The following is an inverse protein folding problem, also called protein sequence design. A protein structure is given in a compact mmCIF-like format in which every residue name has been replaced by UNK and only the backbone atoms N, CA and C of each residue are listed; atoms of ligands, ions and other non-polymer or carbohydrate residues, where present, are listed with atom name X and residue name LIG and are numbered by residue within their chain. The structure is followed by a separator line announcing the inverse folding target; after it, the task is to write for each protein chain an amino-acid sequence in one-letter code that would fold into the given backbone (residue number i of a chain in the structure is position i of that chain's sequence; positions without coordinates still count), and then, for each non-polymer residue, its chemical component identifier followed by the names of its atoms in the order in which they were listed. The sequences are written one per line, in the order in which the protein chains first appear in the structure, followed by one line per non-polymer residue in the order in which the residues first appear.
data_IF_747891543036
#
_entry.id   IF_747891543036
#
_cell.length_a   1.000
_cell.length_b   1.000
_cell.length_c   1.000
_cell.angle_alpha   90.00
_cell.angle_beta   90.00
_cell.angle_gamma   90.00
#
_symmetry.space_group_name_H-M   'P 1'
#
loop_
_entity.id
_entity.type
_entity.pdbx_description
1 polymer ?
#
# COMPACT_ATOMS: atom_id res chain seq x y z
N UNK A 1 -9.67 -8.86 -25.90
CA UNK A 1 -8.84 -7.79 -25.11
C UNK A 1 -8.17 -8.87 -24.76
N UNK A 2 -6.48 -7.32 -25.24
CA UNK A 2 -5.50 -8.75 -25.24
C UNK A 2 -4.86 -8.77 -24.25
N UNK A 3 -4.14 -9.71 -23.64
CA UNK A 3 -3.42 -10.10 -22.19
C UNK A 3 -2.37 -10.22 -21.93
N UNK A 4 -1.94 -10.33 -20.83
CA UNK A 4 -0.10 -9.67 -20.52
C UNK A 4 0.57 -11.50 -21.70
N UNK A 5 -0.07 -12.21 -21.85
CA UNK A 5 0.29 -13.03 -22.62
C UNK A 5 0.74 -13.00 -23.86
N UNK A 6 -0.25 -11.82 -24.27
CA UNK A 6 -0.58 -11.80 -25.69
C UNK A 6 1.00 -10.51 -25.89
N UNK A 7 0.79 -9.76 -24.61
CA UNK A 7 2.54 -9.07 -24.70
C UNK A 7 3.69 -9.81 -24.58
N UNK A 8 3.79 -10.65 -23.70
CA UNK A 8 4.95 -11.28 -24.11
C UNK A 8 4.93 -12.29 -24.72
N UNK A 9 4.20 -12.38 -26.02
CA UNK A 9 4.15 -13.19 -27.32
C UNK A 9 4.74 -12.36 -27.92
N UNK A 10 4.15 -11.42 -28.54
CA UNK A 10 4.06 -9.89 -29.76
C UNK A 10 5.97 -9.56 -29.40
N UNK A 11 6.12 -9.31 -27.84
CA UNK A 11 7.06 -8.67 -27.63
C UNK A 11 8.47 -9.32 -27.65
N UNK A 12 8.54 -10.43 -27.76
CA UNK A 12 9.14 -11.72 -27.47
C UNK A 12 10.01 -11.84 -26.11
N UNK A 13 9.19 -11.25 -24.98
CA UNK A 13 9.76 -11.72 -23.74
C UNK A 13 9.07 -12.70 -22.59
N UNK A 14 9.66 -12.69 -21.44
CA UNK A 14 8.42 -13.72 -20.84
C UNK A 14 7.69 -13.07 -20.19
N UNK A 15 7.07 -13.42 -19.65
CA UNK A 15 5.59 -12.69 -18.94
C UNK A 15 6.10 -12.17 -17.38
N UNK A 16 7.08 -12.96 -17.14
CA UNK A 16 7.84 -11.94 -15.81
C UNK A 16 8.75 -10.60 -16.02
N UNK A 17 9.24 -10.78 -17.11
CA UNK A 17 9.63 -9.59 -17.50
C UNK A 17 9.00 -8.62 -18.33
N UNK A 18 7.68 -8.74 -18.70
CA UNK A 18 6.47 -7.81 -19.23
C UNK A 18 6.28 -7.49 -17.95
N UNK A 19 5.77 -8.02 -16.83
CA UNK A 19 5.34 -7.36 -15.52
C UNK A 19 6.34 -6.71 -14.83
N UNK A 20 7.55 -7.12 -15.22
CA UNK A 20 8.53 -5.98 -14.29
C UNK A 20 8.31 -4.46 -14.88
N UNK A 21 8.46 -4.84 -16.67
CA UNK A 21 8.50 -3.44 -17.18
C UNK A 21 7.25 -2.81 -16.86
N UNK A 22 5.62 -3.42 -16.58
CA UNK A 22 4.55 -2.74 -16.74
C UNK A 22 4.70 -2.01 -14.98
N UNK A 23 5.68 -2.43 -13.98
CA UNK A 23 5.62 -2.18 -13.35
C UNK A 23 6.73 -1.50 -12.47
N UNK A 24 7.14 -0.70 -13.46
CA UNK A 24 8.39 0.21 -12.90
C UNK A 24 9.62 -0.07 -12.39
N UNK A 25 10.00 -1.53 -12.40
CA UNK A 25 11.24 -1.91 -11.60
C UNK A 25 12.12 -1.41 -12.46
N UNK A 26 13.40 -0.61 -11.98
CA UNK A 26 14.67 -0.23 -12.75
C UNK A 26 15.61 -1.35 -13.50
N UNK A 27 15.29 -2.94 -12.65
CA UNK A 27 16.31 -3.57 -13.54
C UNK A 27 15.70 -4.08 -14.44
N UNK A 28 15.23 -3.29 -15.37
CA UNK A 28 14.65 -3.60 -16.92
C UNK A 28 15.87 -2.80 -17.75
N UNK A 29 16.93 -3.40 -18.86
CA UNK A 29 17.54 -2.34 -19.50
C UNK A 29 16.37 -1.62 -20.57
N UNK A 30 16.91 -0.23 -20.68
CA UNK A 30 16.32 0.72 -21.78
C UNK A 30 15.35 0.27 -22.67
N UNK A 31 16.00 -0.54 -23.41
CA UNK A 31 15.76 -0.91 -24.27
C UNK A 31 14.58 -2.18 -24.71
N UNK A 32 14.64 -2.94 -23.51
CA UNK A 32 13.78 -3.93 -23.59
C UNK A 32 12.42 -3.11 -22.99
N UNK A 33 12.53 -1.99 -22.24
CA UNK A 33 11.43 -1.40 -21.78
C UNK A 33 11.04 -0.80 -22.53
N UNK A 34 11.64 -0.27 -23.53
CA UNK A 34 10.73 0.65 -24.87
C UNK A 34 10.63 -0.58 -25.76
N UNK A 35 10.93 -1.36 -25.95
CA UNK A 35 10.34 -2.31 -26.72
C UNK A 35 8.71 -2.93 -26.54
N UNK A 36 8.56 -3.38 -25.19
CA UNK A 36 7.51 -3.98 -24.10
C UNK A 36 6.57 -2.88 -24.27
N UNK A 37 7.02 -1.50 -23.79
CA UNK A 37 5.74 -0.40 -23.78
C UNK A 37 5.01 -0.05 -25.03
N UNK A 38 5.98 -0.22 -26.44
CA UNK A 38 5.40 -0.10 -27.70
C UNK A 38 4.31 -0.95 -28.01
N UNK A 39 4.61 -2.82 -27.62
CA UNK A 39 3.71 -3.56 -28.04
C UNK A 39 2.63 -3.58 -27.11
N UNK A 40 2.69 -2.90 -25.60
CA UNK A 40 1.45 -2.73 -25.21
C UNK A 40 0.75 -1.34 -25.60
N UNK A 41 1.18 -0.55 -26.11
CA UNK A 41 0.70 0.06 -26.93
C UNK A 41 -0.19 -0.27 -28.29
N UNK A 42 0.39 -0.92 -29.29
CA UNK A 42 0.07 -1.38 -30.42
C UNK A 42 -1.52 -2.68 -30.63
N UNK A 43 -0.90 -3.32 -29.23
CA UNK A 43 -2.48 -4.42 -28.79
C UNK A 43 -3.26 -3.38 -27.81
N UNK A 44 -3.44 -2.30 -27.72
CA UNK A 44 -4.02 -1.74 -27.01
C UNK A 44 -4.30 -2.21 -25.12
N UNK A 45 -3.14 -3.08 -24.68
CA UNK A 45 -3.40 -3.51 -23.70
C UNK A 45 -3.68 -2.75 -22.30
N UNK A 46 -4.67 -2.99 -21.81
CA UNK A 46 -5.26 -2.60 -20.48
C UNK A 46 -4.99 -3.74 -19.27
N UNK A 47 -3.87 -2.82 -18.48
CA UNK A 47 -3.55 -3.94 -17.38
C UNK A 47 -4.92 -3.73 -16.78
N UNK A 48 -6.00 -5.58 -16.73
CA UNK A 48 -6.58 -5.52 -16.08
C UNK A 48 -6.36 -5.26 -14.19
N UNK A 49 -7.43 -4.16 -14.09
CA UNK A 49 -6.77 -3.83 -12.30
C UNK A 49 -6.67 -5.94 -11.32
N UNK A 50 -7.26 -6.54 -11.96
CA UNK A 50 -6.94 -7.36 -10.90
C UNK A 50 -5.43 -8.01 -11.73
N UNK A 51 -4.71 -7.74 -12.11
CA UNK A 51 -3.16 -8.02 -12.50
C UNK A 51 -2.88 -7.14 -12.09
N UNK A 52 -2.55 -5.43 -11.78
CA UNK A 52 -2.10 -4.90 -10.79
C UNK A 52 -2.25 -5.79 -9.40
N UNK A 53 -1.44 -6.33 -9.06
CA UNK A 53 -0.28 -7.14 -7.73
C UNK A 53 -1.16 -5.41 -7.26
N UNK A 54 -2.41 -5.74 -6.36
CA UNK A 54 -3.29 -4.86 -5.74
C UNK A 54 -2.57 -3.63 -5.34
N UNK A 55 -2.57 -2.39 -5.98
CA UNK A 55 -2.20 -1.26 -5.83
C UNK A 55 -3.36 -0.49 -5.33
N UNK A 56 -4.07 -1.23 -4.39
CA UNK A 56 -5.05 -0.32 -3.38
C UNK A 56 -3.64 0.05 -2.63
N UNK A 57 -4.15 1.39 -2.43
CA UNK A 57 -3.07 2.03 -1.40
C UNK A 57 -3.94 1.68 0.06
N UNK A 58 -3.07 1.15 0.94
CA UNK A 58 -3.74 0.51 2.06
C UNK A 58 -3.15 1.36 3.15
N UNK A 59 -3.74 2.07 3.86
CA UNK A 59 -4.08 3.07 5.38
C UNK A 59 -3.79 1.69 6.61
N UNK A 60 -2.38 1.85 7.34
CA UNK A 60 -3.06 1.40 8.50
C UNK A 60 -3.44 2.18 9.64
N UNK A 61 -4.18 1.84 9.86
CA UNK A 61 -4.64 2.65 11.21
C UNK A 61 -5.03 1.90 13.00
N UNK A 62 -4.23 2.52 13.91
CA UNK A 62 -3.75 2.12 15.21
C UNK A 62 -4.72 2.96 16.07
N UNK A 63 -5.28 2.00 17.01
CA UNK A 63 -6.21 2.76 18.33
C UNK A 63 -5.53 2.15 19.54
N UNK A 64 -6.15 2.59 20.59
CA UNK A 64 -5.62 1.39 21.72
C UNK A 64 -6.73 0.73 21.83
N UNK A 65 -8.12 0.59 21.75
CA UNK A 65 -8.68 -0.44 21.98
C UNK A 65 -10.57 -0.17 20.70
N UNK A 66 -11.17 -1.02 21.23
CA UNK A 66 -12.76 -1.08 19.97
C UNK A 66 -13.84 -1.08 21.15
N UNK A 67 -13.49 -1.29 22.30
CA UNK A 67 -14.67 -1.40 23.59
C UNK A 67 -15.41 0.02 23.84
N UNK A 68 -14.48 1.05 23.66
CA UNK A 68 -15.71 2.20 24.05
C UNK A 68 -15.91 2.61 22.70
N UNK A 69 -17.10 3.72 22.80
CA UNK A 69 -17.68 4.53 21.33
C UNK A 69 -16.56 4.73 20.62
N UNK A 70 -15.67 5.64 21.33
CA UNK A 70 -14.65 6.77 20.90
C UNK A 70 -13.34 6.13 20.19
N UNK A 71 -13.38 5.15 19.69
CA UNK A 71 -12.21 4.87 18.63
C UNK A 71 -12.76 4.41 17.81
N UNK A 72 -13.99 3.06 18.10
CA UNK A 72 -14.81 2.49 17.35
C UNK A 72 -15.05 4.10 16.12
N UNK A 73 -16.12 4.84 16.66
CA UNK A 73 -16.22 5.96 15.48
C UNK A 73 -15.21 6.49 14.80
N UNK A 74 -14.06 6.76 15.82
CA UNK A 74 -13.25 6.96 14.48
C UNK A 74 -12.91 6.33 13.58
N UNK A 75 -12.36 4.86 13.85
CA UNK A 75 -12.31 4.34 12.96
C UNK A 75 -13.20 4.13 12.12
N UNK A 76 -14.69 3.93 12.07
CA UNK A 76 -15.60 3.68 11.42
C UNK A 76 -15.55 5.09 10.07
N UNK A 77 -15.69 6.41 10.30
CA UNK A 77 -15.39 7.41 10.38
C UNK A 77 -14.00 7.43 9.14
N UNK A 78 -13.09 6.74 9.74
CA UNK A 78 -11.69 6.60 8.52
C UNK A 78 -12.25 6.06 7.73
N UNK A 79 -12.81 4.80 8.13
CA UNK A 79 -12.84 3.80 6.91
C UNK A 79 -14.17 4.24 6.13
N UNK A 80 -15.14 5.19 6.30
CA UNK A 80 -15.89 5.29 5.32
C UNK A 80 -15.26 6.29 4.21
N UNK A 81 -14.11 7.48 4.49
CA UNK A 81 -13.41 8.27 3.73
C UNK A 81 -12.57 7.57 2.91
N UNK A 82 -11.79 6.53 3.24
CA UNK A 82 -10.92 5.38 2.67
C UNK A 82 -11.71 5.02 1.70
N UNK A 83 -12.64 4.39 1.93
CA UNK A 83 -13.44 3.42 0.83
C UNK A 83 -13.73 4.38 -0.26
N UNK A 84 -14.29 5.69 0.00
CA UNK A 84 -14.60 6.72 -1.12
C UNK A 84 -13.50 6.51 -2.14
N UNK A 85 -12.15 6.46 -1.42
CA UNK A 85 -11.00 7.48 -1.84
C UNK A 85 -10.28 5.92 -2.63
N UNK A 86 -10.78 4.65 -2.83
CA UNK A 86 -10.50 3.65 -3.34
C UNK A 86 -9.30 2.81 -2.43
N UNK A 87 -9.47 3.09 -0.67
CA UNK A 87 -8.16 2.79 -0.33
C UNK A 87 -8.49 1.74 0.89
N UNK A 88 -7.81 0.49 1.02
CA UNK A 88 -8.11 -0.02 2.12
C UNK A 88 -7.69 0.50 3.89
N UNK A 89 -8.31 -0.09 4.45
CA UNK A 89 -8.31 0.22 6.09
C UNK A 89 -7.64 -0.63 6.72
N UNK A 90 -6.39 -1.40 7.21
CA UNK A 90 -6.02 -1.94 7.96
C UNK A 90 -5.89 -1.48 9.29
N UNK A 91 -7.10 -1.83 10.12
CA UNK A 91 -7.26 -1.57 11.58
C UNK A 91 -6.45 -2.62 12.37
N UNK A 92 -5.34 -2.34 13.49
CA UNK A 92 -4.95 -2.42 14.55
C UNK A 92 -5.30 -2.24 15.80
N UNK A 93 -5.16 -2.66 16.60
CA UNK A 93 -5.30 -2.46 18.18
C UNK A 93 -3.90 -2.51 19.20
N UNK A 94 -3.99 -1.59 20.09
CA UNK A 94 -2.53 -1.66 20.89
C UNK A 94 -2.61 -2.12 22.55
N UNK A 95 -4.22 -1.92 23.28
CA UNK A 95 -4.73 -2.32 24.07
C UNK A 95 -4.11 -1.69 25.24
N UNK A 96 -3.40 -0.30 24.70
CA UNK A 96 -2.86 0.48 26.11
C UNK A 96 -1.31 0.09 26.27
N UNK A 97 -0.95 -0.70 25.68
CA UNK A 97 0.72 -1.27 25.64
C UNK A 97 1.68 -1.08 24.71
N UNK A 98 3.00 -0.31 25.14
CA UNK A 98 4.03 0.30 24.34
C UNK A 98 4.59 -0.84 23.50
N UNK A 99 4.29 -1.76 24.32
CA UNK A 99 5.28 -2.75 23.41
C UNK A 99 4.15 -3.67 22.56
N UNK A 100 3.15 -3.66 22.54
CA UNK A 100 1.70 -4.12 21.57
C UNK A 100 2.16 -2.71 20.01
N UNK A 101 1.94 -1.67 21.05
CA UNK A 101 1.64 -0.63 19.35
C UNK A 101 3.25 -0.80 18.92
N UNK A 102 4.30 -0.58 19.41
CA UNK A 102 5.47 -1.30 18.78
C UNK A 102 5.51 -2.65 17.49
N UNK A 103 4.88 -3.56 18.37
CA UNK A 103 4.65 -4.75 17.27
C UNK A 103 3.77 -4.42 16.30
N UNK A 104 2.24 -3.73 16.22
CA UNK A 104 1.54 -3.26 15.14
C UNK A 104 2.35 -2.37 14.18
N UNK A 105 3.40 -1.60 14.77
CA UNK A 105 3.57 -0.82 13.78
C UNK A 105 5.01 -1.03 13.12
N UNK A 106 5.63 -2.42 13.45
CA UNK A 106 6.48 -3.16 13.00
C UNK A 106 5.70 -3.94 11.52
N UNK A 107 4.71 -4.64 11.76
CA UNK A 107 3.34 -5.20 11.22
C UNK A 107 2.82 -4.22 10.06
N UNK A 108 2.61 -2.76 10.51
CA UNK A 108 2.29 -1.97 8.85
C UNK A 108 3.61 -1.87 8.37
N UNK A 109 4.94 -1.40 8.94
CA UNK A 109 5.78 -1.43 8.16
C UNK A 109 6.56 -3.13 7.00
N UNK A 110 5.85 -3.76 7.59
CA UNK A 110 6.13 -5.35 7.49
C UNK A 110 5.60 -5.35 5.83
N UNK A 111 4.36 -4.97 6.65
CA UNK A 111 3.40 -4.76 4.97
C UNK A 111 3.12 -4.01 4.19
N UNK A 112 4.02 -3.37 4.45
CA UNK A 112 4.35 -1.74 3.25
C UNK A 112 3.22 -1.14 3.19
N UNK A 113 2.56 -0.51 4.33
CA UNK A 113 1.25 0.67 3.97
C UNK A 113 1.71 1.49 3.62
N UNK A 114 0.57 2.07 2.80
CA UNK A 114 0.94 3.61 1.87
C UNK A 114 1.07 5.08 2.81
N UNK A 115 0.43 4.92 4.02
CA UNK A 115 0.29 5.49 5.20
C UNK A 115 -0.14 5.16 6.34
N UNK A 116 0.10 5.86 7.12
CA UNK A 116 -0.24 5.77 9.23
C UNK A 116 -1.38 6.87 9.57
N UNK A 117 -2.26 6.21 10.30
CA UNK A 117 -3.25 7.51 11.40
C UNK A 117 -3.19 6.44 12.75
N UNK A 118 -2.77 6.96 13.79
CA UNK A 118 -2.12 6.78 14.71
C UNK A 118 -3.14 7.44 15.67
N UNK A 119 -3.69 6.75 16.98
CA UNK A 119 -4.21 7.62 17.95
C UNK A 119 -3.61 6.96 19.01
N UNK A 120 -1.66 7.42 19.36
CA UNK A 120 -0.96 6.70 20.40
C UNK A 120 -1.55 7.71 21.79
N UNK A 121 -1.36 7.33 22.61
CA UNK A 121 -1.25 7.82 24.13
C UNK A 121 -0.11 7.48 25.14
N UNK A 122 1.20 7.16 24.03
CA UNK A 122 2.26 7.57 24.29
C UNK A 122 3.37 8.32 23.69
N UNK A 123 4.35 8.99 24.57
CA UNK A 123 5.49 10.12 23.99
C UNK A 123 6.09 9.86 22.78
N UNK A 124 6.05 8.27 22.71
CA UNK A 124 7.13 7.84 21.98
C UNK A 124 7.42 8.03 20.69
N UNK A 125 7.88 9.15 19.97
CA UNK A 125 8.27 10.15 18.70
C UNK A 125 8.90 8.90 18.03
N UNK A 126 10.06 8.43 18.45
CA UNK A 126 11.20 7.50 18.23
C UNK A 126 10.45 6.41 17.47
N UNK A 127 9.24 5.71 17.59
CA UNK A 127 8.67 4.50 17.54
C UNK A 127 7.93 4.41 15.86
N UNK A 128 7.49 6.11 15.74
CA UNK A 128 7.55 6.73 14.45
C UNK A 128 8.57 7.34 13.07
N UNK A 129 9.44 7.43 13.50
CA UNK A 129 10.49 7.60 12.74
C UNK A 129 10.96 6.93 11.79
N UNK A 130 10.87 5.86 11.36
CA UNK A 130 10.94 5.15 10.81
C UNK A 130 10.24 5.17 9.63
N UNK A 131 8.72 5.77 9.88
CA UNK A 131 8.02 5.59 9.00
C UNK A 131 8.02 7.06 8.20
N UNK A 132 8.82 8.11 8.85
CA UNK A 132 8.93 9.59 8.50
C UNK A 132 10.05 9.29 7.92
N UNK A 133 11.23 8.79 7.77
CA UNK A 133 12.27 8.65 7.37
C UNK A 133 12.23 7.55 6.35
N UNK A 134 11.72 6.94 6.15
CA UNK A 134 11.33 6.34 4.86
C UNK A 134 10.15 7.07 4.14
N UNK A 135 9.68 7.88 4.18
CA UNK A 135 8.23 8.95 3.52
C UNK A 135 6.87 8.16 3.46
N UNK A 136 6.90 7.08 4.45
CA UNK A 136 5.66 6.64 4.58
C UNK A 136 4.55 8.00 5.76
N UNK A 137 3.60 8.32 5.20
CA UNK A 137 2.87 9.69 5.57
C UNK A 137 2.16 9.45 6.99
N UNK A 138 2.20 10.20 8.15
CA UNK A 138 1.64 9.77 9.25
C UNK A 138 1.28 10.71 9.90
N UNK A 139 -0.12 10.03 10.26
CA UNK A 139 -1.21 11.55 11.17
C UNK A 139 -1.63 10.94 12.68
N UNK A 140 -1.08 11.24 13.39
CA UNK A 140 -1.32 11.30 15.03
C UNK A 140 -2.48 11.62 15.26
N UNK A 141 -3.55 11.23 16.39
CA UNK A 141 -5.06 12.00 16.27
C UNK A 141 -5.18 11.47 17.97
N UNK A 142 -5.88 12.84 18.64
CA UNK A 142 -5.66 13.07 19.62
C UNK A 142 -4.54 12.30 20.96
N UNK A 143 -3.31 13.65 20.60
CA UNK A 143 -2.40 14.39 21.14
C UNK A 143 -2.41 15.33 22.09
#
# INVERSE_FOLDING_TARGET
MATIRDVARVSGYSIATVSRVLNGYDNVSPETRKKVLKVVKELNYKRSDSMKGSSYKVVGVLVPDLFGYYYGIIAESIKEVLIKSHIEMFLSTFRNSIEKEKEALEEFFGRKVDGIIVCTTYDDEDSLDKFVTTGIPVVALDR
#
